data_IF_220139259474
#
_entry.id   IF_220139259474
#
_cell.length_a   1.000
_cell.length_b   1.000
_cell.length_c   1.000
_cell.angle_alpha   90.00
_cell.angle_beta   90.00
_cell.angle_gamma   90.00
#
_symmetry.space_group_name_H-M   'P 1'
#
loop_
_entity.id
_entity.type
_entity.pdbx_description
1 polymer ?
#
# COMPACT_ATOMS: atom_id res chain seq x y z
N UNK A 1 -10.03 -7.63 12.47
CA UNK A 1 -8.15 -6.85 12.71
C UNK A 1 -7.47 -7.28 11.59
N UNK A 2 -6.78 -6.42 11.53
CA UNK A 2 -5.64 -6.62 10.64
C UNK A 2 -4.90 -5.75 10.62
N UNK A 3 -3.24 -6.34 10.45
CA UNK A 3 -2.19 -5.35 10.29
C UNK A 3 -1.24 -6.19 9.36
N UNK A 4 -0.13 -4.82 8.98
CA UNK A 4 0.41 -5.53 7.46
C UNK A 4 1.83 -4.88 7.74
N UNK A 5 3.34 -5.37 7.23
CA UNK A 5 3.96 -4.68 7.13
C UNK A 5 4.39 -4.33 5.30
N UNK A 6 4.96 -3.74 4.46
CA UNK A 6 5.48 -3.72 3.47
C UNK A 6 6.98 -3.21 3.41
N UNK A 7 7.78 -4.33 2.67
CA UNK A 7 9.17 -3.61 3.15
C UNK A 7 10.56 -3.89 1.72
N UNK A 8 11.27 -3.04 1.82
CA UNK A 8 11.90 -3.39 0.73
C UNK A 8 13.77 -3.66 1.07
N UNK A 9 14.53 -4.86 0.83
CA UNK A 9 16.00 -5.01 1.10
C UNK A 9 17.01 -3.90 0.45
N UNK A 10 17.44 -3.40 1.15
CA UNK A 10 18.37 -2.46 0.57
C UNK A 10 19.97 -3.21 -0.09
N UNK A 11 19.68 -4.64 0.41
CA UNK A 11 21.17 -5.18 0.36
C UNK A 11 20.96 -5.66 -1.01
N UNK A 12 19.68 -6.33 -1.28
CA UNK A 12 18.90 -7.04 -2.80
C UNK A 12 18.00 -6.31 -3.92
N UNK A 13 17.61 -5.64 -2.88
CA UNK A 13 16.27 -4.57 -3.99
C UNK A 13 15.08 -5.56 -4.20
N UNK A 14 14.45 -6.68 -3.13
CA UNK A 14 13.76 -7.42 -3.13
C UNK A 14 12.61 -6.59 -2.47
N UNK A 15 11.05 -6.80 -3.00
CA UNK A 15 10.44 -6.33 -1.89
C UNK A 15 9.63 -7.46 -1.43
N UNK A 16 8.70 -7.39 0.27
CA UNK A 16 8.17 -8.07 0.88
C UNK A 16 7.01 -7.81 1.15
N UNK A 17 5.82 -8.21 1.45
CA UNK A 17 4.68 -7.93 1.85
C UNK A 17 4.24 -9.28 2.76
N UNK A 18 3.75 -9.05 3.93
CA UNK A 18 3.36 -9.79 4.98
C UNK A 18 1.86 -9.21 6.02
N UNK A 19 0.83 -9.62 5.52
CA UNK A 19 -0.41 -9.42 6.50
C UNK A 19 -1.03 -10.42 7.22
N UNK A 20 -1.95 -9.90 8.75
CA UNK A 20 -2.18 -11.10 9.10
C UNK A 20 -4.23 -10.19 9.15
N UNK A 21 -4.80 -11.32 9.22
CA UNK A 21 -6.36 -10.43 9.29
C UNK A 21 -6.68 -11.77 10.15
N UNK A 22 -8.38 -11.34 10.92
CA UNK A 22 -9.52 -12.24 10.89
C UNK A 22 -10.42 -12.74 9.20
N UNK A 23 -9.91 -11.67 8.66
CA UNK A 23 -10.95 -12.01 7.33
C UNK A 23 -10.10 -12.82 6.31
N UNK A 24 -10.94 -13.83 5.99
CA UNK A 24 -10.53 -14.96 5.31
C UNK A 24 -9.92 -14.44 3.80
N UNK A 25 -8.57 -15.18 3.66
CA UNK A 25 -8.00 -14.66 2.13
C UNK A 25 -7.54 -13.78 1.77
N UNK A 26 -6.91 -12.73 3.07
CA UNK A 26 -6.51 -11.27 3.26
C UNK A 26 -5.79 -10.75 1.99
N UNK A 27 -4.63 -11.66 1.83
CA UNK A 27 -3.64 -11.20 1.20
C UNK A 27 -4.15 -11.09 -0.54
N UNK A 28 -4.96 -11.73 -1.00
CA UNK A 28 -5.16 -11.69 -2.16
C UNK A 28 -6.25 -10.56 -2.72
N UNK A 29 -6.57 -9.51 -1.88
CA UNK A 29 -6.88 -8.24 -1.93
C UNK A 29 -6.25 -7.24 -1.36
N UNK A 30 -5.15 -7.39 -0.56
CA UNK A 30 -4.49 -6.96 -0.14
C UNK A 30 -3.01 -6.54 -0.21
N UNK A 31 -2.25 -7.98 -0.41
CA UNK A 31 -0.99 -8.07 -1.29
C UNK A 31 -0.67 -7.73 -2.54
N UNK A 32 0.20 -6.35 -2.96
CA UNK A 32 0.62 -6.21 -4.00
C UNK A 32 2.42 -6.19 -4.34
N UNK A 33 2.49 -6.76 -5.12
CA UNK A 33 4.31 -6.55 -5.32
C UNK A 33 4.41 -6.78 -7.41
N UNK A 34 5.36 -5.75 -7.12
CA UNK A 34 6.25 -5.92 -8.45
C UNK A 34 7.75 -6.00 -8.61
N UNK A 35 8.37 -7.06 -8.69
CA UNK A 35 9.80 -6.71 -8.70
C UNK A 35 10.38 -5.65 -9.45
N UNK A 36 11.52 -5.10 -8.75
CA UNK A 36 11.85 -3.74 -9.61
C UNK A 36 11.14 -2.79 -9.19
N UNK A 37 10.17 -3.11 -9.08
CA UNK A 37 8.89 -1.74 -8.95
C UNK A 37 8.92 -1.01 -7.40
N UNK A 38 7.70 -1.74 -6.72
CA UNK A 38 7.44 -1.62 -5.72
C UNK A 38 6.40 -2.88 -4.43
N UNK A 39 6.34 -2.02 -3.68
CA UNK A 39 5.03 -3.28 -2.53
C UNK A 39 3.60 -1.98 -1.95
N UNK A 40 2.77 -2.86 -2.19
CA UNK A 40 1.91 -1.71 -1.77
C UNK A 40 0.67 -2.53 -1.12
N UNK A 41 0.53 -2.33 0.18
CA UNK A 41 -0.65 -3.11 0.78
C UNK A 41 -2.32 -1.83 0.30
N UNK A 42 -3.01 -2.25 0.28
CA UNK A 42 -4.69 -2.09 0.20
C UNK A 42 -5.74 -2.70 1.05
N UNK A 43 -5.73 -2.33 2.00
CA UNK A 43 -6.56 -2.32 3.40
C UNK A 43 -7.68 -1.90 4.25
N UNK A 44 -8.23 -1.98 5.04
CA UNK A 44 -9.14 -1.41 6.24
C UNK A 44 -10.38 -2.03 5.33
N UNK A 45 -11.54 -1.22 4.80
CA UNK A 45 -12.20 -1.26 3.87
C UNK A 45 -11.63 -1.11 2.33
N UNK A 46 -11.14 -2.70 2.34
CA UNK A 46 -10.21 -2.98 1.06
C UNK A 46 -10.59 -2.87 -0.51
N UNK A 47 -9.89 -1.90 -1.54
CA UNK A 47 -10.20 -1.75 -2.26
C UNK A 47 -9.08 -2.27 -3.58
N UNK A 48 -9.01 -3.37 -3.66
CA UNK A 48 -7.82 -4.21 -4.67
C UNK A 48 -7.43 -3.31 -5.69
N UNK A 49 -8.28 -3.06 -6.58
CA UNK A 49 -7.70 -2.03 -7.83
C UNK A 49 -6.65 -1.07 -7.38
N UNK A 50 -6.54 -0.37 -6.08
CA UNK A 50 -5.63 0.13 -5.71
C UNK A 50 -4.30 -0.17 -5.74
N UNK A 51 -4.08 -1.17 -5.40
CA UNK A 51 -2.74 -1.47 -5.16
C UNK A 51 -2.00 -1.56 -6.78
N UNK A 52 -2.60 -2.06 -7.56
CA UNK A 52 -2.21 -2.32 -9.45
C UNK A 52 -2.01 -0.89 -9.91
N UNK A 53 -2.84 -0.09 -9.94
CA UNK A 53 -2.56 1.19 -10.02
C UNK A 53 -1.67 2.37 -9.37
N UNK A 54 -1.32 1.66 -8.18
CA UNK A 54 -0.13 2.32 -7.71
C UNK A 54 1.39 2.18 -7.82
N UNK A 55 1.06 0.37 -8.13
CA UNK A 55 2.23 0.29 -8.71
C UNK A 55 2.43 1.01 -10.11
N UNK A 56 1.88 0.74 -10.87
CA UNK A 56 1.86 1.11 -12.58
C UNK A 56 2.50 3.28 -12.11
N UNK A 57 2.39 3.66 -11.18
CA UNK A 57 2.51 4.84 -11.37
C UNK A 57 3.70 5.36 -11.04
N UNK A 58 3.95 4.15 -9.67
CA UNK A 58 5.76 4.04 -9.26
C UNK A 58 6.09 3.23 -10.71
N UNK A 59 5.99 2.34 -11.25
CA UNK A 59 6.81 1.98 -12.83
C UNK A 59 6.67 2.91 -13.81
N UNK A 60 6.20 4.18 -13.93
CA UNK A 60 6.23 5.21 -14.59
C UNK A 60 7.06 6.07 -14.06
N UNK A 61 8.04 5.78 -13.34
CA UNK A 61 8.95 6.28 -12.45
C UNK A 61 8.44 7.65 -11.36
N UNK A 62 7.49 7.72 -10.68
CA UNK A 62 6.94 8.50 -9.28
C UNK A 62 7.12 7.89 -8.50
N UNK A 63 7.98 8.43 -8.01
CA UNK A 63 8.45 8.44 -6.12
C UNK A 63 6.80 7.88 -5.36
N UNK A 64 6.91 7.17 -4.43
CA UNK A 64 5.91 6.26 -3.35
C UNK A 64 5.39 7.93 -3.25
N UNK A 65 5.10 8.97 -2.61
CA UNK A 65 4.50 10.08 -2.24
C UNK A 65 3.07 9.90 -3.44
N UNK A 66 4.08 10.33 -4.26
CA UNK A 66 3.25 10.92 -5.73
C UNK A 66 2.40 10.24 -6.59
N UNK A 67 2.93 8.54 -6.79
CA UNK A 67 2.18 7.39 -7.15
C UNK A 67 1.10 7.21 -6.15
N UNK A 68 1.63 7.23 -4.80
CA UNK A 68 0.25 7.53 -3.84
C UNK A 68 -0.61 8.89 -4.17
N UNK A 69 -0.52 10.15 -4.21
CA UNK A 69 -0.93 10.98 -4.51
C UNK A 69 -1.53 11.32 -6.16
N UNK A 70 -1.21 10.58 -7.05
CA UNK A 70 -1.76 10.47 -8.21
C UNK A 70 -3.15 9.35 -8.13
N UNK A 71 -3.11 8.43 -6.96
CA UNK A 71 -4.16 7.23 -7.26
C UNK A 71 -5.10 8.24 -6.33
N UNK A 72 -4.70 8.76 -5.22
CA UNK A 72 -6.23 8.94 -4.17
C UNK A 72 -6.77 10.19 -3.76
N UNK A 73 -5.72 11.14 -5.15
CA UNK A 73 -6.98 12.74 -5.16
C UNK A 73 -8.00 12.46 -6.02
N UNK A 74 -8.85 13.29 -5.39
CA UNK A 74 -10.42 13.16 -5.65
C UNK A 74 -10.99 11.78 -6.06
N UNK A 75 -10.50 10.69 -5.27
CA UNK A 75 -10.68 9.81 -5.89
C UNK A 75 -12.04 9.15 -4.71
N UNK A 76 -13.58 8.97 -5.50
CA UNK A 76 -14.58 8.42 -4.41
C UNK A 76 -14.25 7.22 -3.48
N UNK A 77 -14.71 7.65 -2.16
CA UNK A 77 -14.38 6.33 -1.01
C UNK A 77 -12.96 6.02 -0.68
N UNK A 78 -12.02 7.69 -0.98
CA UNK A 78 -10.43 6.74 -0.77
C UNK A 78 -11.06 7.77 1.03
N UNK A 79 -11.65 8.02 1.20
CA UNK A 79 -11.24 8.54 3.23
C UNK A 79 -11.45 6.73 3.61
N UNK A 80 -12.16 5.45 3.02
CA UNK A 80 -12.31 4.64 3.95
C UNK A 80 -11.06 3.41 3.40
N UNK A 81 -9.94 4.28 2.79
CA UNK A 81 -9.19 2.96 2.80
C UNK A 81 -7.62 3.79 3.38
N UNK A 82 -6.89 2.00 3.80
CA UNK A 82 -5.67 2.51 4.29
C UNK A 82 -4.54 1.94 2.98
N UNK A 83 -3.58 2.48 2.37
CA UNK A 83 -2.10 2.10 1.83
C UNK A 83 -1.12 2.66 2.08
N UNK A 84 -0.62 1.55 1.98
CA UNK A 84 0.92 1.58 2.79
C UNK A 84 1.75 1.29 1.31
N UNK A 85 2.91 2.25 0.59
CA UNK A 85 3.50 1.94 -0.26
C UNK A 85 5.46 1.61 0.15
N UNK A 86 6.05 1.21 -0.57
CA UNK A 86 7.59 1.27 -0.43
C UNK A 86 7.82 1.13 -2.30
N UNK A 87 8.37 2.22 -2.52
CA UNK A 87 8.61 2.37 -3.92
C UNK A 87 10.32 1.72 -4.27
N UNK A 88 10.80 1.65 -5.59
CA UNK A 88 12.16 1.40 -6.24
C UNK A 88 13.22 1.59 -5.59
N UNK A 89 13.61 2.62 -4.76
CA UNK A 89 14.47 3.36 -3.99
C UNK A 89 13.97 3.12 -2.65
N UNK A 90 13.07 2.96 -2.19
CA UNK A 90 13.09 2.60 -1.13
C UNK A 90 12.58 3.75 0.06
N UNK A 91 11.97 4.85 -0.69
CA UNK A 91 10.86 5.59 0.11
C UNK A 91 9.59 5.36 0.28
N UNK A 92 9.06 5.57 1.79
CA UNK A 92 7.31 5.27 1.84
C UNK A 92 6.19 6.22 1.80
N UNK A 93 5.40 5.77 1.38
CA UNK A 93 4.21 6.59 1.36
C UNK A 93 3.14 5.74 2.59
N UNK A 94 2.18 6.59 3.21
CA UNK A 94 1.14 6.31 3.80
C UNK A 94 -0.42 6.81 3.66
N UNK A 95 -1.41 6.37 3.34
CA UNK A 95 -2.67 7.11 2.96
C UNK A 95 -3.37 6.58 3.98
N UNK A 96 -4.30 6.82 4.81
CA UNK A 96 -5.30 7.18 5.85
C UNK A 96 -6.37 7.77 5.97
N UNK A 97 -7.03 7.18 5.27
CA UNK A 97 -8.49 7.89 5.16
C UNK A 97 -9.39 8.18 6.52
N UNK A 98 -10.18 9.31 6.51
CA UNK A 98 -11.02 9.93 7.63
C UNK A 98 -12.09 9.12 8.29
N UNK A 99 -12.09 7.90 7.22
CA UNK A 99 -13.38 6.90 7.53
C UNK A 99 -12.76 5.63 8.23
N UNK A 100 -11.62 5.27 8.05
CA UNK A 100 -10.81 4.23 8.25
C UNK A 100 -11.53 3.54 9.57
N UNK A 101 -11.86 2.14 9.59
CA UNK A 101 -12.46 1.11 11.02
C UNK A 101 -11.93 0.99 12.04
N UNK A 102 -12.53 1.11 13.40
CA UNK A 102 -11.54 0.77 14.45
C UNK A 102 -10.80 1.82 15.14
N UNK A 103 -10.11 1.28 15.90
CA UNK A 103 -8.37 1.75 16.17
C UNK A 103 -7.73 1.04 15.07
N UNK A 104 -6.96 2.46 14.70
CA UNK A 104 -5.87 2.09 13.92
C UNK A 104 -4.50 2.85 13.62
N UNK A 105 -3.75 2.66 13.56
CA UNK A 105 -2.46 3.52 13.21
C UNK A 105 -1.22 3.05 12.51
N UNK A 106 -0.63 3.53 12.06
CA UNK A 106 0.38 3.70 10.93
C UNK A 106 1.47 3.90 11.68
N UNK A 107 2.91 3.45 11.21
CA UNK A 107 4.13 3.54 11.37
C UNK A 107 5.40 3.53 10.31
N UNK A 108 6.08 4.32 10.14
CA UNK A 108 7.34 4.12 9.23
C UNK A 108 8.81 4.46 10.13
N UNK A 109 9.64 3.77 9.19
CA UNK A 109 10.97 3.76 9.77
C UNK A 109 11.92 4.55 9.19
#
# INVERSE_FOLDING_TARGET
>A
MTFSIVARCAATGQFGMAISSSSPAVAARCSHVRAGVGAVASQNITDPALGPLVLDQLNAGLSATEALTAVTTARPHIDYRQLLVVDGEGRTAIHSGGQVLGLWGEARA
#
